data_IF_409176145621
#
_entry.id   IF_409176145621
#
_cell.length_a   1.000
_cell.length_b   1.000
_cell.length_c   1.000
_cell.angle_alpha   90.00
_cell.angle_beta   90.00
_cell.angle_gamma   90.00
#
_symmetry.space_group_name_H-M   'P 1'
#
loop_
_entity.id
_entity.type
_entity.pdbx_description
1 polymer ?
#
# COMPACT_ATOMS: atom_id res chain seq x y z
N UNK A 1 11.59 14.72 22.05
CA UNK A 1 9.73 14.66 20.86
C UNK A 1 9.74 13.57 20.27
N UNK A 2 8.90 12.82 20.17
CA UNK A 2 8.30 11.87 20.19
C UNK A 2 8.24 11.97 18.68
N UNK A 3 8.64 11.18 17.96
CA UNK A 3 8.72 11.27 16.18
C UNK A 3 7.25 10.60 16.13
N UNK A 4 6.01 11.10 15.72
CA UNK A 4 4.68 10.94 14.91
C UNK A 4 4.54 10.52 13.78
N UNK A 5 5.66 10.05 13.22
CA UNK A 5 5.86 10.06 11.36
C UNK A 5 6.64 8.89 11.16
N UNK A 6 5.74 7.96 10.43
CA UNK A 6 6.73 7.18 9.50
C UNK A 6 7.77 6.74 9.17
N UNK A 7 8.79 5.90 9.44
CA UNK A 7 9.92 5.56 9.16
C UNK A 7 10.19 5.66 7.71
N UNK A 8 10.98 5.86 6.91
CA UNK A 8 11.28 4.76 4.87
C UNK A 8 10.93 3.12 5.42
N UNK A 9 11.74 2.67 6.70
CA UNK A 9 11.01 1.18 7.24
C UNK A 9 10.24 0.52 7.51
N UNK A 10 9.67 1.65 7.93
CA UNK A 10 8.03 1.39 8.47
C UNK A 10 6.97 1.65 7.27
N UNK A 11 7.33 2.17 6.37
CA UNK A 11 6.16 2.55 5.15
C UNK A 11 6.87 0.80 4.38
N UNK A 12 8.34 0.66 4.36
CA UNK A 12 8.76 -0.30 3.48
C UNK A 12 8.18 -1.68 3.90
N UNK A 13 8.08 -2.13 5.08
CA UNK A 13 7.53 -2.96 5.98
C UNK A 13 5.69 -3.39 5.58
N UNK A 14 4.80 -2.03 5.34
CA UNK A 14 3.82 -2.39 4.77
C UNK A 14 3.39 -2.72 3.49
N UNK A 15 4.26 -2.00 2.67
CA UNK A 15 4.34 -2.20 1.34
C UNK A 15 4.97 -4.02 1.16
N UNK A 16 5.54 -4.20 1.64
CA UNK A 16 6.46 -5.67 1.79
C UNK A 16 5.13 -6.66 1.86
N UNK A 17 4.68 -6.07 2.97
CA UNK A 17 3.75 -6.80 3.22
C UNK A 17 2.30 -7.13 2.30
N UNK A 18 1.74 -6.13 1.90
CA UNK A 18 0.99 -6.28 0.81
C UNK A 18 1.55 -6.55 -0.82
N UNK A 19 2.78 -6.74 -0.64
CA UNK A 19 3.28 -7.53 -2.05
C UNK A 19 3.63 -8.88 -1.50
N UNK A 20 3.67 -9.39 -0.38
CA UNK A 20 4.29 -10.52 0.05
C UNK A 20 2.63 -11.25 -0.19
N UNK A 21 1.49 -10.81 0.23
CA UNK A 21 0.14 -11.25 0.05
C UNK A 21 -0.02 -11.56 -1.19
N UNK A 22 -0.51 -10.28 -1.76
CA UNK A 22 -0.26 -10.37 -3.94
C UNK A 22 0.52 -11.77 -4.22
N UNK A 23 1.66 -11.87 -3.81
CA UNK A 23 2.31 -13.39 -4.15
C UNK A 23 1.80 -14.11 -4.21
N UNK A 24 1.06 -14.36 -2.99
CA UNK A 24 0.09 -15.38 -2.51
C UNK A 24 -0.96 -15.97 -3.14
N UNK A 25 -1.13 -14.41 -3.69
CA UNK A 25 -2.81 -14.76 -4.39
C UNK A 25 -2.50 -14.45 -5.65
N UNK A 26 -1.42 -14.45 -6.50
CA UNK A 26 -1.10 -14.89 -8.01
C UNK A 26 -0.98 -15.89 -7.44
N UNK A 27 -0.03 -16.65 -6.79
CA UNK A 27 0.24 -17.90 -7.05
C UNK A 27 -0.99 -19.09 -6.80
N UNK A 28 -1.63 -18.58 -5.83
CA UNK A 28 -3.00 -19.68 -5.76
C UNK A 28 -4.54 -19.38 -6.45
N UNK A 29 -4.31 -18.12 -6.93
CA UNK A 29 -5.77 -17.67 -7.85
C UNK A 29 -5.62 -17.33 -9.23
N UNK A 30 -5.19 -18.20 -10.34
CA UNK A 30 -4.92 -18.11 -11.81
C UNK A 30 -6.02 -17.24 -12.36
N UNK A 31 -7.37 -16.65 -11.63
CA UNK A 31 -8.41 -16.79 -12.42
C UNK A 31 -8.42 -15.27 -12.55
N UNK A 32 -7.67 -14.67 -11.51
CA UNK A 32 -7.92 -13.11 -11.13
C UNK A 32 -6.46 -12.67 -11.61
N UNK A 33 -5.48 -13.43 -12.39
CA UNK A 33 -3.75 -13.03 -12.72
C UNK A 33 -3.63 -12.00 -12.77
N UNK A 34 -4.51 -11.39 -13.98
CA UNK A 34 -4.25 -9.91 -14.29
C UNK A 34 -4.47 -8.16 -13.56
N UNK A 35 -5.64 -8.47 -12.24
CA UNK A 35 -6.01 -7.86 -11.45
C UNK A 35 -4.75 -7.77 -10.47
N UNK A 36 -4.11 -9.12 -10.48
CA UNK A 36 -2.97 -9.21 -9.02
C UNK A 36 -2.17 -8.73 -9.77
N UNK A 37 -1.71 -8.61 -11.09
CA UNK A 37 -0.48 -8.36 -11.94
C UNK A 37 -0.10 -6.63 -11.52
N UNK A 38 -1.28 -6.18 -12.35
CA UNK A 38 -2.24 -4.75 -11.69
C UNK A 38 -1.86 -4.11 -10.56
N UNK A 39 -2.33 -5.15 -9.11
CA UNK A 39 -1.72 -4.22 -7.89
C UNK A 39 -0.56 -4.19 -7.64
N UNK A 40 0.04 -5.07 -7.90
CA UNK A 40 1.25 -6.01 -8.15
C UNK A 40 2.20 -4.40 -8.65
N UNK A 41 1.94 -4.17 -9.85
CA UNK A 41 2.80 -2.87 -10.07
C UNK A 41 2.62 -1.58 -9.46
N UNK A 42 1.27 -1.42 -9.09
CA UNK A 42 1.49 -0.32 -8.40
C UNK A 42 2.30 -0.41 -7.32
N UNK A 43 2.01 -1.64 -6.40
CA UNK A 43 2.79 -1.95 -5.18
C UNK A 43 4.21 -1.88 -5.44
N UNK A 44 4.91 -2.36 -6.13
CA UNK A 44 6.02 -1.97 -7.01
C UNK A 44 6.58 -0.69 -7.19
N UNK A 45 5.60 0.22 -7.53
CA UNK A 45 5.70 1.49 -8.31
C UNK A 45 5.99 2.52 -6.78
N UNK A 46 5.52 1.87 -5.65
CA UNK A 46 5.10 2.60 -4.51
C UNK A 46 6.48 2.54 -3.52
N UNK A 47 6.77 1.05 -3.70
CA UNK A 47 8.39 0.62 -2.95
C UNK A 47 9.50 1.41 -3.73
N UNK A 48 9.08 1.62 -5.16
CA UNK A 48 10.30 2.38 -6.12
C UNK A 48 10.61 3.90 -5.53
N UNK A 49 9.02 4.24 -5.21
CA UNK A 49 8.92 5.95 -4.70
C UNK A 49 9.46 5.95 -3.57
N UNK A 50 9.43 5.18 -2.38
CA UNK A 50 9.95 5.17 -1.18
C UNK A 50 11.95 4.99 -0.97
N UNK A 51 12.16 4.24 -2.13
CA UNK A 51 13.79 3.81 -2.19
C UNK A 51 14.32 4.93 -2.94
N UNK A 52 13.36 5.99 -3.59
CA UNK A 52 14.02 6.89 -4.29
C UNK A 52 14.73 6.85 -5.66
N UNK A 53 14.24 5.39 -6.26
CA UNK A 53 14.31 4.62 -7.63
C UNK A 53 13.44 4.84 -8.22
N UNK A 54 12.48 6.05 -8.60
CA UNK A 54 10.98 6.39 -9.13
C UNK A 54 10.51 7.69 -8.19
N UNK A 55 10.58 8.37 -9.49
CA UNK A 55 9.39 10.04 -8.97
C UNK A 55 8.11 10.18 -8.78
N UNK A 56 7.51 10.26 -7.72
CA UNK A 56 6.07 10.59 -7.65
C UNK A 56 5.01 10.71 -8.09
N UNK A 57 5.59 11.47 -9.40
CA UNK A 57 4.48 11.73 -10.46
C UNK A 57 3.55 11.36 -10.94
N UNK A 58 3.43 9.77 -10.66
CA UNK A 58 2.46 9.29 -10.89
C UNK A 58 1.83 8.51 -9.61
N UNK A 59 1.66 8.86 -8.33
CA UNK A 59 1.18 8.69 -6.78
C UNK A 59 -0.24 8.77 -7.43
N UNK A 60 -0.59 9.90 -7.76
CA UNK A 60 -2.09 10.36 -7.94
C UNK A 60 -2.74 9.67 -8.97
N UNK A 61 -2.19 8.61 -9.83
CA UNK A 61 -2.59 7.25 -10.69
C UNK A 61 -3.15 6.20 -9.75
N UNK A 62 -2.71 6.06 -8.57
CA UNK A 62 -2.53 4.74 -7.90
C UNK A 62 -4.10 4.92 -7.30
N UNK A 63 -4.97 3.60 -7.76
CA UNK A 63 -6.25 3.01 -7.55
C UNK A 63 -6.26 2.26 -6.38
N UNK A 64 -5.23 1.23 -5.67
CA UNK A 64 -5.29 0.59 -5.16
C UNK A 64 -5.87 0.20 -3.94
N UNK A 65 -6.19 1.55 -3.22
CA UNK A 65 -7.24 1.99 -2.24
C UNK A 65 -8.88 1.16 -2.54
N UNK A 66 -9.09 1.75 -3.92
CA UNK A 66 -10.49 1.49 -4.27
C UNK A 66 -10.45 0.03 -5.00
N UNK A 67 -9.50 -0.50 -5.85
CA UNK A 67 -9.48 -1.91 -5.85
C UNK A 67 -9.56 -3.07 -4.24
N UNK A 68 -9.07 -2.49 -3.17
CA UNK A 68 -9.09 -2.70 -1.45
C UNK A 68 -10.46 -2.69 -1.52
N UNK A 69 -11.11 -2.15 -1.18
CA UNK A 69 -12.43 -1.87 -0.85
C UNK A 69 -14.00 -2.43 -1.71
N UNK A 70 -13.18 -2.41 -3.45
CA UNK A 70 -14.84 -2.77 -4.22
C UNK A 70 -14.40 -4.71 -4.69
N UNK A 71 -12.97 -4.90 -4.80
CA UNK A 71 -12.90 -6.40 -5.37
C UNK A 71 -12.36 -7.14 -4.50
N UNK A 72 -11.28 -6.63 -3.33
CA UNK A 72 -11.04 -7.10 -2.48
C UNK A 72 -11.37 -7.66 -1.10
N UNK A 73 -11.76 -7.01 -0.21
CA UNK A 73 -12.60 -6.67 1.02
C UNK A 73 -13.73 -7.30 1.17
N UNK A 74 -14.36 -7.40 0.12
CA UNK A 74 -15.86 -8.87 0.24
C UNK A 74 -15.21 -10.35 0.38
N UNK A 75 -13.88 -10.23 -0.09
CA UNK A 75 -13.49 -12.01 -0.23
C UNK A 75 -12.02 -12.16 0.84
N UNK A 76 -11.14 -10.86 0.93
CA UNK A 76 -10.54 -10.86 2.10
C UNK A 76 -9.64 -9.72 2.69
N UNK A 77 -10.67 -10.23 3.83
CA UNK A 77 -10.36 -8.59 4.66
C UNK A 77 -8.85 -8.30 4.86
N UNK A 78 -7.82 -9.06 5.30
CA UNK A 78 -6.28 -8.82 5.26
C UNK A 78 -6.16 -8.64 3.98
N UNK A 79 -6.35 -8.90 3.24
CA UNK A 79 -5.51 -8.17 1.74
C UNK A 79 -5.99 -7.10 1.85
N UNK A 80 -7.17 -6.78 1.89
CA UNK A 80 -7.70 -5.41 1.81
C UNK A 80 -7.23 -4.13 2.61
N UNK A 81 -6.79 -5.08 3.95
CA UNK A 81 -6.30 -3.97 4.75
C UNK A 81 -4.86 -3.91 4.62
N UNK A 82 -4.17 -4.49 4.06
CA UNK A 82 -2.82 -4.14 3.32
C UNK A 82 -2.87 -3.43 2.31
N UNK A 83 -3.61 -3.43 1.74
CA UNK A 83 -3.65 -2.81 0.18
C UNK A 83 -4.12 -1.40 0.77
N UNK A 84 -5.42 -1.12 1.86
CA UNK A 84 -5.24 0.18 2.25
C UNK A 84 -4.21 1.11 3.03
N UNK A 85 -3.09 0.42 3.62
CA UNK A 85 -2.13 0.96 4.40
C UNK A 85 -1.24 1.25 2.87
N UNK A 86 -1.05 0.74 2.18
CA UNK A 86 -0.26 0.81 1.20
C UNK A 86 -0.70 2.16 0.32
N UNK A 87 -1.60 1.96 0.21
CA UNK A 87 -2.94 3.22 -0.32
C UNK A 87 -2.65 5.24 0.63
N UNK A 88 -2.70 4.70 1.83
CA UNK A 88 -2.65 5.56 2.76
C UNK A 88 -1.18 5.77 2.59
N UNK A 89 0.04 5.52 2.67
CA UNK A 89 1.60 5.78 2.61
C UNK A 89 1.56 6.33 0.96
N UNK A 90 0.70 6.03 -0.46
CA UNK A 90 0.91 6.25 -1.73
C UNK A 90 0.34 7.76 -1.34
N UNK A 91 -1.32 8.26 -1.00
CA UNK A 91 -1.90 9.04 -0.35
C UNK A 91 -1.07 9.98 -0.44
N UNK A 92 -0.35 9.92 1.14
CA UNK A 92 0.40 11.29 1.46
C UNK A 92 1.46 11.94 0.90
N UNK A 93 2.40 10.38 0.38
CA UNK A 93 3.49 10.53 -0.38
C UNK A 93 3.07 11.61 -2.07
N UNK A 94 1.80 11.33 -2.07
CA UNK A 94 1.21 12.05 -3.65
C UNK A 94 1.15 13.44 -2.99
N UNK A 95 0.97 14.07 -1.50
CA UNK A 95 0.79 15.37 -1.58
C UNK A 95 1.69 16.03 -0.67
N UNK A 96 2.93 15.75 -0.60
CA UNK A 96 4.25 15.56 -0.28
C UNK A 96 4.37 16.13 1.31
N UNK A 97 3.89 15.18 1.75
CA UNK A 97 3.67 15.10 3.07
C UNK A 97 4.25 13.72 4.07
N UNK A 98 4.51 14.12 5.29
CA UNK A 98 4.65 13.09 6.02
C UNK A 98 3.85 12.18 6.29
N UNK A 99 3.98 10.97 5.96
CA UNK A 99 3.24 9.82 6.37
C UNK A 99 3.00 9.72 7.89
N UNK A 100 1.75 9.93 9.00
CA UNK A 100 1.98 9.87 10.34
C UNK A 100 1.18 8.27 11.19
N UNK A 101 2.03 8.08 11.54
CA UNK A 101 1.72 6.31 12.90
C UNK A 101 0.49 6.46 12.95
N UNK A 102 -0.08 5.34 13.07
CA UNK A 102 -1.46 5.41 13.21
C UNK A 102 -0.80 3.90 14.56
N UNK A 103 -2.22 4.10 15.62
CA UNK A 103 -2.73 2.84 16.64
C UNK A 103 -2.63 1.81 15.65
N UNK A 104 -3.18 0.55 16.38
CA UNK A 104 -3.98 -0.12 16.63
C UNK A 104 -5.17 -0.58 15.48
N UNK A 105 -5.56 0.16 16.14
CA UNK A 105 -7.54 0.66 15.53
C UNK A 105 -6.99 1.39 14.36
N UNK A 106 -6.22 1.83 13.37
CA UNK A 106 -5.83 2.91 12.38
C UNK A 106 -6.02 4.42 13.04
N UNK A 107 -6.35 5.02 14.18
CA UNK A 107 -6.08 6.51 14.00
C UNK A 107 -4.75 6.28 14.32
N UNK A 108 -4.91 8.49 13.78
CA UNK A 108 -3.15 8.89 13.79
C UNK A 108 -3.19 9.20 14.95
N UNK A 109 -1.61 8.63 15.41
CA UNK A 109 -0.94 9.16 16.98
C UNK A 109 -0.52 10.70 16.82
N UNK A 110 -1.55 11.29 18.17
CA UNK A 110 -1.37 12.46 18.58
C UNK A 110 0.06 12.95 19.03
#
# INVERSE_FOLDING_TARGET
MANNFMTEEQKKLWIDEAIAITNNRLDSNYKNSDLYKYIMNQLNYINDCISGESSGEKLSKINIGHIAVREISPNDEVYSTALTKAYFIASYMEKGKEVPLVDEHGNIKE
#
